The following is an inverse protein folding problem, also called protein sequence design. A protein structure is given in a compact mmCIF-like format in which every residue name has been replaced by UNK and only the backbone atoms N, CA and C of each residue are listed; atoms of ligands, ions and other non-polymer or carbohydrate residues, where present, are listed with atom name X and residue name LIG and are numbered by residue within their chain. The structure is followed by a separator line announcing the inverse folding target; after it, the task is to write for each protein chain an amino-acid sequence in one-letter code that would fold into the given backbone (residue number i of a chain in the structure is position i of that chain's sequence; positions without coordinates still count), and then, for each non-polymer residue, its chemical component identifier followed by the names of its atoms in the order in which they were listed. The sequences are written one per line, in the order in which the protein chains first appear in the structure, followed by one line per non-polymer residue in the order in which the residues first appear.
data_IF_786564900713
#
_entry.id   IF_786564900713
#
_cell.length_a   1.000
_cell.length_b   1.000
_cell.length_c   1.000
_cell.angle_alpha   90.00
_cell.angle_beta   90.00
_cell.angle_gamma   90.00
#
_symmetry.space_group_name_H-M   'P 1'
#
loop_
_entity.id
_entity.type
_entity.pdbx_description
1 polymer ?
#
# COMPACT_ATOMS: atom_id res chain seq x y z
N UNK A 1 2.31 28.65 10.38
CA UNK A 1 3.49 28.31 10.97
C UNK A 1 4.07 26.54 11.27
N UNK A 2 2.49 26.02 11.13
CA UNK A 2 2.96 24.37 11.34
C UNK A 2 3.36 23.76 9.68
N UNK A 3 2.00 24.49 8.82
CA UNK A 3 2.42 23.56 7.52
C UNK A 3 3.41 23.95 6.89
N UNK A 4 4.49 24.82 7.01
CA UNK A 4 6.26 25.24 6.77
C UNK A 4 6.99 24.01 7.04
N UNK A 5 6.58 23.18 8.71
CA UNK A 5 7.45 22.57 9.10
C UNK A 5 7.33 20.96 8.20
N UNK A 6 6.10 20.81 8.22
CA UNK A 6 5.61 19.61 7.29
C UNK A 6 5.98 19.60 5.85
N UNK A 7 6.22 20.81 5.30
CA UNK A 7 6.74 20.71 3.79
C UNK A 7 8.46 20.39 3.90
N UNK A 8 8.57 20.93 4.98
CA UNK A 8 10.61 21.16 5.21
C UNK A 8 10.69 19.67 5.24
N UNK A 9 9.90 18.92 6.14
CA UNK A 9 10.17 17.32 6.58
C UNK A 9 9.76 16.63 5.19
N UNK A 10 9.17 16.74 4.08
CA UNK A 10 8.23 16.41 3.01
C UNK A 10 9.51 16.15 2.11
N UNK A 11 10.32 17.58 1.59
CA UNK A 11 10.80 17.81 0.93
C UNK A 11 12.70 17.22 1.21
N UNK A 12 13.10 17.07 2.43
CA UNK A 12 14.26 16.28 3.09
C UNK A 12 14.42 14.96 3.45
N UNK A 13 12.83 14.11 3.23
CA UNK A 13 12.78 13.02 2.63
C UNK A 13 12.50 12.50 1.12
N UNK A 14 12.42 13.32 0.54
CA UNK A 14 12.55 13.54 -1.00
C UNK A 14 14.02 13.56 -1.24
N UNK A 15 14.87 14.44 -1.51
CA UNK A 15 16.42 14.36 -1.46
C UNK A 15 16.73 13.43 -1.00
N UNK A 16 16.31 12.74 0.25
CA UNK A 16 17.42 11.49 0.81
C UNK A 16 17.15 10.67 -0.23
N UNK A 17 15.99 10.13 -0.79
CA UNK A 17 15.67 9.04 -1.62
C UNK A 17 16.19 9.65 -3.15
N UNK A 18 16.87 10.25 -3.65
CA UNK A 18 16.71 10.94 -4.89
C UNK A 18 18.56 10.73 -4.94
N UNK A 19 19.63 10.91 -3.67
CA UNK A 19 20.97 10.42 -3.73
C UNK A 19 21.07 8.95 -3.47
N UNK A 20 20.19 8.51 -2.97
CA UNK A 20 20.01 6.71 -2.76
C UNK A 20 20.29 5.94 -4.38
N UNK A 21 19.47 6.35 -4.85
CA UNK A 21 19.45 5.60 -6.16
C UNK A 21 20.24 6.10 -6.90
N UNK A 22 20.64 7.48 -7.15
CA UNK A 22 22.21 7.07 -8.09
C UNK A 22 23.73 6.76 -7.80
N UNK A 23 23.64 6.07 -6.46
CA UNK A 23 24.76 5.15 -6.00
C UNK A 23 24.66 3.89 -6.22
N UNK A 24 23.03 3.13 -6.96
CA UNK A 24 22.87 2.06 -6.93
C UNK A 24 22.76 1.59 -8.38
N UNK A 25 23.29 2.43 -9.21
CA UNK A 25 23.45 1.66 -10.75
C UNK A 25 24.78 0.75 -11.56
N UNK A 26 25.37 0.53 -10.56
CA UNK A 26 26.90 -0.02 -10.53
C UNK A 26 26.63 -1.54 -9.86
N UNK A 27 25.91 -1.92 -9.59
CA UNK A 27 25.60 -3.65 -8.83
C UNK A 27 24.12 -4.45 -10.06
N UNK A 28 23.90 -4.45 -11.19
CA UNK A 28 22.50 -4.80 -11.60
C UNK A 28 22.00 -5.96 -12.32
N UNK A 29 22.75 -6.87 -11.96
CA UNK A 29 22.63 -7.84 -12.79
C UNK A 29 21.58 -9.18 -11.90
N UNK A 30 22.17 -9.26 -10.55
CA UNK A 30 21.21 -10.40 -9.49
C UNK A 30 19.49 -9.76 -8.79
N UNK A 31 19.70 -8.58 -8.79
CA UNK A 31 18.47 -7.66 -7.90
C UNK A 31 17.92 -7.76 -8.70
N UNK A 32 17.70 -7.15 -10.28
CA UNK A 32 16.63 -7.12 -11.58
C UNK A 32 15.92 -8.16 -11.12
N UNK A 33 15.91 -9.63 -11.13
CA UNK A 33 15.10 -10.65 -11.35
C UNK A 33 14.56 -11.00 -10.34
N UNK A 34 14.69 -11.06 -8.83
CA UNK A 34 14.17 -11.49 -7.58
C UNK A 34 13.02 -10.03 -7.33
N UNK A 35 13.39 -9.04 -7.75
CA UNK A 35 12.17 -8.00 -7.41
C UNK A 35 11.36 -7.70 -8.63
N UNK A 36 11.95 -8.65 -10.09
CA UNK A 36 10.36 -8.87 -11.00
C UNK A 36 9.74 -9.55 -10.60
N UNK A 37 10.46 -10.59 -10.19
CA UNK A 37 9.49 -12.16 -9.73
C UNK A 37 8.63 -11.55 -8.07
N UNK A 38 8.58 -10.35 -7.41
CA UNK A 38 7.83 -10.25 -6.18
C UNK A 38 7.18 -9.53 -7.21
N UNK A 39 6.74 -8.41 -8.12
CA UNK A 39 6.12 -7.06 -8.67
C UNK A 39 5.06 -7.99 -9.68
N UNK A 40 5.90 -8.94 -10.13
CA UNK A 40 4.33 -9.99 -10.79
C UNK A 40 3.79 -10.58 -9.72
N UNK A 41 4.04 -10.98 -8.78
CA UNK A 41 3.36 -11.62 -7.67
C UNK A 41 2.12 -10.68 -6.87
N UNK A 42 2.48 -9.88 -6.53
CA UNK A 42 2.08 -8.53 -5.43
C UNK A 42 0.91 -7.66 -7.05
N UNK A 43 1.30 -8.11 -8.21
CA UNK A 43 0.70 -7.20 -9.24
C UNK A 43 -0.61 -8.17 -9.54
N UNK A 44 -0.48 -9.48 -9.81
CA UNK A 44 -1.44 -10.63 -9.68
C UNK A 44 -2.70 -10.74 -8.58
N UNK A 45 -2.17 -10.40 -7.20
CA UNK A 45 -2.57 -10.76 -5.99
C UNK A 45 -3.65 -9.09 -6.16
N UNK A 46 -3.10 -8.22 -6.44
CA UNK A 46 -3.43 -6.84 -6.84
C UNK A 46 -4.60 -6.78 -7.51
N UNK A 47 -4.90 -7.62 -8.46
CA UNK A 47 -5.52 -7.80 -9.96
C UNK A 47 -6.66 -8.72 -9.23
N UNK A 48 -6.18 -9.78 -8.59
CA UNK A 48 -7.69 -10.42 -7.85
C UNK A 48 -8.50 -9.92 -6.86
N UNK A 49 -7.64 -9.71 -5.93
CA UNK A 49 -8.38 -8.23 -5.07
C UNK A 49 -9.49 -7.81 -6.18
N UNK A 50 -9.03 -6.84 -6.92
CA UNK A 50 -10.21 -6.14 -7.76
C UNK A 50 -11.10 -6.91 -8.10
N UNK A 51 -10.86 -8.20 -8.73
CA UNK A 51 -12.14 -9.59 -9.23
C UNK A 51 -12.95 -9.82 -8.49
N UNK A 52 -12.79 -9.76 -7.09
CA UNK A 52 -13.32 -9.98 -6.10
C UNK A 52 -14.67 -9.80 -5.91
N UNK A 53 -14.72 -7.95 -5.85
CA UNK A 53 -16.40 -7.45 -5.85
C UNK A 53 -16.02 -6.51 -7.28
N UNK A 54 -17.42 -6.01 -7.74
CA UNK A 54 -17.54 -4.72 -9.26
C UNK A 54 -17.27 -3.72 -8.33
N UNK A 55 -17.84 -3.41 -6.98
CA UNK A 55 -17.23 -2.36 -6.55
C UNK A 55 -16.34 -1.75 -6.22
N UNK A 56 -15.32 -2.60 -6.39
CA UNK A 56 -13.92 -2.42 -6.09
C UNK A 56 -13.45 -1.49 -7.51
N UNK A 57 -12.65 -0.33 -6.89
CA UNK A 57 -12.52 0.60 -8.07
C UNK A 57 -11.00 0.88 -8.53
N UNK A 58 -10.07 0.02 -6.99
CA UNK A 58 -8.46 0.17 -6.94
C UNK A 58 -8.46 -0.52 -5.54
N UNK A 59 -7.06 -1.09 -6.30
CA UNK A 59 -6.25 -2.10 -5.08
C UNK A 59 -4.58 -2.22 -5.52
N UNK A 60 -4.28 -1.66 -4.45
CA UNK A 60 -2.78 -1.61 -4.73
C UNK A 60 -2.20 -2.02 -3.00
N UNK A 61 -0.66 -2.63 -2.87
CA UNK A 61 0.06 -2.67 -2.37
C UNK A 61 1.06 -1.61 -2.03
N UNK A 62 0.69 -0.90 -0.68
CA UNK A 62 2.00 0.08 -0.06
C UNK A 62 3.08 -0.50 0.57
N UNK A 63 4.19 0.21 0.61
CA UNK A 63 5.03 -0.20 1.32
C UNK A 63 4.27 1.03 2.66
N UNK A 64 5.13 0.47 3.97
CA UNK A 64 5.06 1.32 5.03
C UNK A 64 5.54 2.50 4.78
N UNK A 65 6.53 2.99 3.95
CA UNK A 65 6.73 4.64 3.92
C UNK A 65 5.52 5.25 3.14
N UNK A 66 4.90 4.73 2.42
CA UNK A 66 3.36 4.74 1.35
C UNK A 66 3.60 5.12 -0.13
N UNK A 67 4.84 4.81 -0.26
CA UNK A 67 5.14 3.80 -1.62
C UNK A 67 4.26 3.25 -2.49
N UNK A 68 3.54 3.10 -3.61
CA UNK A 68 2.69 2.53 -4.25
C UNK A 68 3.86 1.43 -4.79
N UNK A 69 4.23 0.18 -4.25
CA UNK A 69 4.73 -1.41 -4.55
C UNK A 69 4.22 -1.66 -5.52
N UNK A 70 2.55 -1.80 -5.73
CA UNK A 70 2.35 -3.01 -6.95
C UNK A 70 0.84 -2.81 -7.14
N UNK A 71 0.10 -2.59 -8.14
CA UNK A 71 -1.37 -2.51 -8.29
C UNK A 71 -1.98 -1.38 -8.67
N UNK A 72 -3.24 -1.17 -8.87
CA UNK A 72 -3.99 -0.02 -9.72
C UNK A 72 -5.41 0.22 -9.78
N UNK A 73 -5.66 0.86 -10.54
CA UNK A 73 -6.85 1.25 -10.61
C UNK A 73 -7.77 -0.07 -11.29
N UNK A 74 -8.53 -0.14 -11.19
CA UNK A 74 -9.18 -1.46 -12.21
C UNK A 74 -9.86 -0.73 -13.58
N UNK A 75 -9.65 -1.05 -14.73
CA UNK A 75 -9.29 -0.84 -16.04
C UNK A 75 -11.13 -0.01 -15.89
N UNK A 76 -10.85 0.96 -17.08
CA UNK A 76 -11.41 1.52 -17.64
C UNK A 76 -12.67 2.53 -16.21
N UNK A 77 -12.31 2.56 -15.14
CA UNK A 77 -12.48 3.05 -13.98
C UNK A 77 -12.07 4.66 -13.72
N UNK A 78 -13.21 5.96 -13.63
CA UNK A 78 -13.00 7.29 -13.39
C UNK A 78 -11.61 6.91 -12.16
N UNK A 79 -10.34 8.03 -11.98
CA UNK A 79 -9.77 7.96 -10.48
C UNK A 79 -10.23 8.99 -10.12
N UNK A 80 -10.75 9.38 -8.94
CA UNK A 80 -10.84 10.48 -7.96
C UNK A 80 -9.39 11.42 -7.56
N UNK A 81 -8.65 10.64 -6.95
CA UNK A 81 -7.20 10.96 -6.61
C UNK A 81 -6.22 10.66 -7.86
N UNK A 82 -5.22 11.82 -8.06
CA UNK A 82 -4.15 11.23 -9.55
C UNK A 82 -3.05 12.04 -8.71
N UNK A 83 -1.85 11.49 -9.46
CA UNK A 83 -0.31 12.01 -8.89
C UNK A 83 -0.65 12.23 -7.71
N UNK A 84 0.36 13.93 -6.66
CA UNK A 84 0.38 14.30 -5.55
C UNK A 84 -0.54 13.53 -4.84
N UNK A 85 -2.30 14.00 -4.95
CA UNK A 85 -2.95 13.66 -4.28
C UNK A 85 -3.25 12.08 -3.98
N UNK A 86 -2.95 11.79 -4.74
CA UNK A 86 -3.25 9.67 -4.82
C UNK A 86 -1.46 9.58 -4.10
N UNK A 87 -0.45 10.02 -4.47
CA UNK A 87 0.65 9.62 -2.99
C UNK A 87 0.63 10.26 -1.56
N UNK A 88 0.12 11.42 -1.58
CA UNK A 88 -0.42 12.07 -0.22
C UNK A 88 -1.67 11.16 0.27
N UNK A 89 -2.58 10.51 -0.09
CA UNK A 89 -3.51 9.65 0.14
C UNK A 89 -3.26 8.33 0.92
N UNK A 90 -1.69 7.60 -0.41
CA UNK A 90 -0.61 6.41 0.48
C UNK A 90 -0.19 6.38 1.62
N UNK A 91 0.27 7.79 1.73
CA UNK A 91 1.19 7.98 2.64
C UNK A 91 0.48 8.43 4.02
N UNK A 92 -0.58 8.89 3.70
CA UNK A 92 -1.48 9.32 5.35
C UNK A 92 -2.04 7.54 6.05
N UNK A 93 -2.36 6.82 4.73
CA UNK A 93 -2.85 5.65 5.13
C UNK A 93 -1.68 5.11 5.64
N UNK A 94 -0.39 4.73 5.18
CA UNK A 94 0.29 4.05 5.70
C UNK A 94 0.73 4.82 7.17
N UNK A 95 0.68 6.13 7.31
CA UNK A 95 0.88 6.38 8.67
C UNK A 95 -0.17 6.04 9.31
N UNK A 96 -1.53 6.07 9.18
CA UNK A 96 -2.54 5.90 10.08
C UNK A 96 -2.55 4.31 10.65
N UNK A 97 -2.22 3.55 9.67
CA UNK A 97 -2.14 2.19 9.91
C UNK A 97 -0.95 2.05 11.25
N UNK A 98 0.30 2.56 10.93
CA UNK A 98 1.37 2.28 11.61
C UNK A 98 0.96 3.28 13.04
N UNK A 99 0.80 3.91 13.23
CA UNK A 99 -0.12 4.66 14.44
C UNK A 99 -1.20 4.11 14.86
N UNK A 100 -1.85 3.01 14.35
CA UNK A 100 -2.74 2.04 15.01
C UNK A 100 -2.43 1.07 15.41
N UNK A 101 -1.69 0.39 15.22
CA UNK A 101 -0.63 -0.89 15.21
C UNK A 101 -0.10 -0.94 16.71
N UNK A 102 0.33 0.77 17.20
CA UNK A 102 1.21 0.82 18.42
C UNK A 102 0.02 0.26 19.52
N UNK A 103 -1.78 0.23 19.40
CA UNK A 103 -2.52 -0.14 20.35
C UNK A 103 -2.64 -1.94 20.11
N UNK A 104 -2.00 -2.58 19.61
CA UNK A 104 -1.80 -4.01 18.89
C UNK A 104 -1.78 -4.93 20.56
N UNK A 105 -0.94 -4.28 21.40
CA UNK A 105 -0.78 -4.83 22.97
C UNK A 105 -2.14 -5.20 23.59
N UNK A 106 -3.07 -3.78 23.60
CA UNK A 106 -4.22 -3.76 24.05
C UNK A 106 -5.42 -4.22 23.51
N UNK A 107 -5.41 -3.73 22.13
CA UNK A 107 -6.36 -3.74 21.63
C UNK A 107 -6.70 -5.19 20.30
N UNK A 108 -5.51 -5.64 20.36
CA UNK A 108 -5.09 -6.98 19.60
C UNK A 108 -4.63 -5.81 17.85
N UNK A 109 -4.60 -7.34 17.29
CA UNK A 109 -4.11 -6.57 16.04
C UNK A 109 -5.02 -5.66 14.87
N UNK A 110 -4.65 -4.67 14.33
CA UNK A 110 -5.13 -4.12 13.87
C UNK A 110 -5.89 -5.10 12.62
N UNK A 111 -7.45 -4.97 12.17
CA UNK A 111 -7.68 -5.40 11.04
C UNK A 111 -7.75 -4.33 9.58
N UNK A 112 -8.50 -3.43 9.71
CA UNK A 112 -8.08 -2.40 8.80
C UNK A 112 -8.99 -0.80 9.49
N UNK A 113 -8.70 -0.25 8.67
CA UNK A 113 -9.03 1.08 8.77
C UNK A 113 -9.98 1.52 7.60
N UNK A 114 -10.76 2.01 7.88
CA UNK A 114 -11.89 2.37 6.61
C UNK A 114 -12.48 3.98 6.80
N UNK A 115 -12.34 4.54 5.89
CA UNK A 115 -12.39 6.09 5.61
C UNK A 115 -13.51 6.04 4.45
N UNK A 116 -14.77 6.62 4.64
CA UNK A 116 -16.13 6.93 4.15
C UNK A 116 -16.62 8.01 3.78
N UNK A 117 -16.33 8.78 2.59
CA UNK A 117 -16.87 9.41 2.02
C UNK A 117 -18.39 9.32 1.14
N UNK A 118 -18.48 10.38 1.15
CA UNK A 118 -19.88 10.64 0.18
C UNK A 118 -19.69 9.76 -0.95
N UNK A 119 -18.63 9.76 -2.22
CA UNK A 119 -18.43 8.89 -3.55
C UNK A 119 -17.41 8.13 -3.71
N UNK A 120 -16.97 7.68 -2.34
CA UNK A 120 -15.94 6.52 -1.98
C UNK A 120 -15.56 5.72 -0.95
N UNK A 121 -15.30 4.57 -0.64
CA UNK A 121 -14.92 4.00 0.70
C UNK A 121 -13.29 3.54 0.39
N UNK A 122 -12.35 3.69 1.05
CA UNK A 122 -11.21 3.66 1.00
C UNK A 122 -10.89 2.61 2.52
N UNK A 123 -10.57 1.70 2.65
CA UNK A 123 -10.13 0.59 3.57
C UNK A 123 -8.04 0.52 2.70
N UNK A 124 -7.66 0.40 4.01
CA UNK A 124 -6.03 0.49 4.47
C UNK A 124 -6.17 -0.80 5.79
N UNK A 125 -5.78 -2.41 4.75
CA UNK A 125 -5.48 -3.19 5.46
C UNK A 125 -4.05 -3.70 5.46
N UNK A 126 -3.62 -3.96 6.91
CA UNK A 126 -2.55 -4.60 6.94
C UNK A 126 -2.28 -6.18 6.60
N UNK A 127 -1.29 -6.04 5.56
CA UNK A 127 -0.49 -7.76 5.22
C UNK A 127 0.68 -7.60 5.01
N UNK A 128 1.41 -8.20 6.13
CA UNK A 128 2.85 -8.62 6.71
C UNK A 128 3.62 -7.28 6.54
N UNK A 129 4.67 -6.89 5.91
CA UNK A 129 5.10 -5.37 5.83
C UNK A 129 4.49 -4.72 4.80
N UNK A 130 3.49 -5.01 4.09
CA UNK A 130 2.60 -4.23 3.14
C UNK A 130 1.51 -3.51 3.91
N UNK A 131 0.34 -2.55 2.69
CA UNK A 131 -0.66 -2.47 3.39
C UNK A 131 -1.60 -2.54 2.16
N UNK A 132 -2.71 -3.01 1.76
CA UNK A 132 -3.52 -3.13 0.93
C UNK A 132 -4.35 -1.81 0.95
N UNK A 133 -4.02 -1.04 0.61
CA UNK A 133 -5.18 0.15 -0.23
C UNK A 133 -6.22 -0.47 -1.15
N UNK A 134 -7.59 -0.14 -0.76
CA UNK A 134 -9.04 -0.65 -1.56
C UNK A 134 -9.45 0.72 -1.61
N UNK A 135 -9.81 1.04 -2.64
CA UNK A 135 -11.33 2.44 -2.98
C UNK A 135 -12.59 1.64 -3.76
N UNK A 136 -13.20 1.73 -2.97
CA UNK A 136 -14.81 1.11 -4.05
C UNK A 136 -15.84 1.83 -4.16
N UNK A 137 -17.06 1.83 -4.71
CA UNK A 137 -18.09 2.18 -4.61
C UNK A 137 -18.47 3.19 -3.23
N UNK A 138 -19.35 4.13 -2.95
CA UNK A 138 -19.60 4.53 -1.63
C UNK A 138 -20.85 3.34 -0.56
N UNK A 139 -21.64 3.10 -1.86
CA UNK A 139 -22.72 1.57 -1.72
C UNK A 139 -22.20 0.44 -1.06
N UNK A 140 -21.34 0.37 -1.50
CA UNK A 140 -20.57 -1.37 -0.85
C UNK A 140 -20.86 -1.82 0.47
N UNK A 141 -21.22 -2.76 1.00
CA UNK A 141 -21.02 -3.52 2.29
C UNK A 141 -19.76 -3.69 2.64
N UNK A 142 -19.29 -3.01 3.52
CA UNK A 142 -18.35 -2.75 3.98
C UNK A 142 -17.74 -4.20 5.10
N UNK A 143 -18.42 -4.42 5.60
CA UNK A 143 -18.33 -5.66 6.00
C UNK A 143 -18.11 -6.97 5.21
N UNK A 144 -19.47 -7.36 4.53
CA UNK A 144 -19.16 -8.32 3.61
C UNK A 144 -17.88 -8.11 2.72
N UNK A 145 -17.48 -6.88 2.44
CA UNK A 145 -16.25 -6.74 1.73
C UNK A 145 -15.04 -7.04 2.14
N UNK A 146 -14.80 -6.23 3.40
CA UNK A 146 -13.81 -6.92 4.16
C UNK A 146 -13.47 -8.40 4.54
N UNK A 147 -14.68 -8.98 4.67
CA UNK A 147 -14.20 -10.21 4.90
C UNK A 147 -14.26 -11.36 4.16
N UNK A 148 -14.59 -11.11 2.63
CA UNK A 148 -13.96 -11.50 1.45
C UNK A 148 -12.58 -11.42 1.35
N UNK A 149 -12.31 -10.30 1.38
CA UNK A 149 -10.99 -9.24 1.16
C UNK A 149 -9.64 -10.11 1.88
N UNK A 150 -10.30 -10.69 3.55
CA UNK A 150 -9.30 -10.84 4.24
C UNK A 150 -9.65 -12.97 4.80
N UNK A 151 -10.49 -13.43 3.97
CA UNK A 151 -10.41 -14.51 3.13
C UNK A 151 -9.49 -15.44 2.39
N UNK A 152 -9.71 -14.22 1.43
CA UNK A 152 -8.72 -14.49 0.12
C UNK A 152 -7.28 -14.17 0.72
N UNK A 153 -6.72 -13.08 1.66
CA UNK A 153 -5.52 -12.46 1.70
C UNK A 153 -5.30 -13.77 2.14
N UNK A 154 -5.86 -14.65 3.61
CA UNK A 154 -5.15 -15.97 4.49
C UNK A 154 -4.80 -17.23 3.69
N UNK A 155 -5.61 -17.07 2.52
CA UNK A 155 -5.47 -18.53 1.05
C UNK A 155 -4.49 -18.44 0.18
N UNK A 156 -4.13 -16.61 0.33
CA UNK A 156 -2.88 -16.69 -0.77
C UNK A 156 -1.73 -16.34 0.35
N UNK A 157 -1.54 -16.09 1.17
CA UNK A 157 -0.33 -15.62 2.58
C UNK A 157 0.95 -16.37 2.22
N UNK A 158 0.91 -17.33 2.37
CA UNK A 158 1.90 -18.32 2.43
C UNK A 158 2.50 -18.49 1.34
N UNK A 159 1.65 -18.26 -0.13
CA UNK A 159 2.79 -17.98 -1.15
C UNK A 159 3.09 -16.46 -1.61
N UNK A 160 2.53 -15.45 -0.96
CA UNK A 160 2.91 -14.28 -0.89
C UNK A 160 4.34 -14.15 -0.46
N UNK A 161 5.30 -14.07 -1.53
CA UNK A 161 6.25 -13.70 -0.79
C UNK A 161 6.88 -12.44 -1.29
N UNK A 162 6.42 -11.52 0.27
CA UNK A 162 6.14 -10.25 0.20
C UNK A 162 8.09 -9.80 1.33
N UNK A 163 8.90 -10.51 0.51
CA UNK A 163 10.11 -10.05 1.75
C UNK A 163 10.31 -8.55 1.56
N UNK A 164 10.79 -7.86 2.84
CA UNK A 164 11.09 -6.38 3.35
C UNK A 164 12.44 -6.54 2.41
N UNK A 165 12.21 -4.93 1.77
CA UNK A 165 13.63 -4.67 1.03
C UNK A 165 14.83 -5.02 2.01
N UNK A 166 15.54 -5.63 1.35
CA UNK A 166 17.03 -6.58 2.19
C UNK A 166 17.63 -4.83 2.64
N UNK A 167 17.61 -4.38 3.98
CA UNK A 167 17.94 -3.91 4.29
C UNK A 167 19.81 -4.51 4.29
N UNK A 168 20.65 -4.27 3.22
CA UNK A 168 21.77 -4.33 3.20
C UNK A 168 22.74 -3.26 4.41
N UNK A 169 22.97 -4.08 5.86
CA UNK A 169 23.69 -3.41 6.63
C UNK A 169 25.07 -4.07 6.46
N UNK A 170 25.61 -3.41 5.52
CA UNK A 170 27.48 -3.66 5.35
C UNK A 170 27.50 -3.09 6.51
N UNK A 171 28.31 -4.06 7.49
CA UNK A 171 29.00 -3.90 8.63
C UNK A 171 30.22 -3.23 8.21
#
# INVERSE_FOLDING_TARGET
MQLTKLLRSYILIREFTINDIALREGQKTDVINDNQTKEIKAEEFSRNIVALDPAIRFAGLIERSGYLFAGGPKQGTPQYLKGISADLSFSQSAEIVLLREHFSQELGNLKYVLYNYDKVKLFSIPVKHHILAISTNSIVDSENLVDRVIKYIKSVEHRLSLHPPTNIINK
#
